data_IF_508852427306
#
_entry.id   IF_508852427306
#
_cell.length_a   1.000
_cell.length_b   1.000
_cell.length_c   1.000
_cell.angle_alpha   90.00
_cell.angle_beta   90.00
_cell.angle_gamma   90.00
#
_symmetry.space_group_name_H-M   'P 1'
#
loop_
_entity.id
_entity.type
_entity.pdbx_description
1 polymer ?
#
# COMPACT_ATOMS: atom_id res chain seq x y z
N UNK A 1 -27.00 -2.05 29.66
CA UNK A 1 -26.33 -0.82 29.09
C UNK A 1 -24.95 -1.10 28.40
N UNK A 2 -24.60 -1.24 27.09
CA UNK A 2 -22.96 -1.61 26.75
C UNK A 2 -22.90 -1.02 25.40
N UNK A 3 -23.98 -0.41 25.01
CA UNK A 3 -24.07 0.07 23.34
C UNK A 3 -22.62 0.54 22.81
N UNK A 4 -22.55 1.38 23.89
CA UNK A 4 -21.51 2.85 24.40
C UNK A 4 -20.13 2.54 24.37
N UNK A 5 -19.41 1.09 24.35
CA UNK A 5 -18.44 0.56 24.70
C UNK A 5 -18.06 0.15 23.29
N UNK A 6 -18.99 -0.55 22.57
CA UNK A 6 -18.89 -1.24 21.44
C UNK A 6 -18.49 0.04 20.35
N UNK A 7 -19.59 1.19 20.42
CA UNK A 7 -19.36 1.60 19.22
C UNK A 7 -18.03 2.91 19.60
N UNK A 8 -17.45 3.27 20.67
CA UNK A 8 -16.59 3.22 20.88
C UNK A 8 -15.18 2.87 20.46
N UNK A 9 -14.91 1.27 20.53
CA UNK A 9 -13.97 0.42 19.90
C UNK A 9 -14.24 0.50 18.54
N UNK A 10 -15.16 0.19 17.72
CA UNK A 10 -15.24 0.57 16.30
C UNK A 10 -14.88 1.96 15.78
N UNK A 11 -15.11 3.05 16.31
CA UNK A 11 -14.66 4.12 15.68
C UNK A 11 -13.28 4.15 16.20
N UNK A 12 -12.77 3.51 17.38
CA UNK A 12 -10.90 3.25 17.05
C UNK A 12 -10.69 2.48 16.07
N UNK A 13 -11.25 1.00 15.75
CA UNK A 13 -10.64 0.87 14.80
C UNK A 13 -10.46 1.31 13.29
N UNK A 14 -11.64 1.89 13.15
CA UNK A 14 -11.68 2.64 11.85
C UNK A 14 -10.90 3.91 11.54
N UNK A 15 -10.30 4.68 12.87
CA UNK A 15 -9.47 5.70 12.66
C UNK A 15 -8.26 5.00 12.77
N UNK A 16 -7.55 4.01 13.46
CA UNK A 16 -6.50 3.43 13.06
C UNK A 16 -6.26 2.93 11.50
N UNK A 17 -7.19 2.11 11.22
CA UNK A 17 -7.30 1.75 9.72
C UNK A 17 -6.87 2.75 8.68
N UNK A 18 -7.64 3.61 8.87
CA UNK A 18 -7.49 5.31 8.08
C UNK A 18 -6.10 5.83 8.61
N UNK A 19 -5.72 5.70 9.49
CA UNK A 19 -3.99 6.35 9.90
C UNK A 19 -2.99 5.59 9.50
N UNK A 20 -3.59 4.22 9.52
CA UNK A 20 -2.85 3.25 8.25
C UNK A 20 -2.86 3.34 6.84
N UNK A 21 -3.72 3.62 6.61
CA UNK A 21 -3.52 4.05 4.57
C UNK A 21 -3.50 5.44 4.90
N UNK A 22 -3.56 6.21 5.30
CA UNK A 22 -2.65 7.59 4.79
C UNK A 22 -1.38 7.27 4.93
N UNK A 23 -0.67 6.30 5.87
CA UNK A 23 0.76 6.35 6.29
C UNK A 23 1.08 5.58 4.46
N UNK A 24 0.71 4.21 3.86
CA UNK A 24 1.41 4.21 3.34
C UNK A 24 0.71 4.48 1.82
N UNK A 25 -0.32 5.81 1.80
CA UNK A 25 -0.43 6.13 0.65
C UNK A 25 0.62 7.09 0.37
N UNK A 26 1.18 7.90 1.69
CA UNK A 26 2.33 9.19 1.76
C UNK A 26 3.98 8.21 1.59
N UNK A 27 4.14 7.06 1.96
CA UNK A 27 5.05 6.16 1.61
C UNK A 27 5.10 6.00 0.23
N UNK A 28 4.72 5.73 -0.97
CA UNK A 28 4.00 4.91 -1.98
C UNK A 28 4.17 6.27 -2.88
N UNK A 29 4.04 7.79 -2.03
CA UNK A 29 3.82 9.34 -2.75
C UNK A 29 5.44 9.17 -2.76
N UNK A 30 6.03 9.42 -1.91
CA UNK A 30 7.70 9.61 -1.33
C UNK A 30 8.20 8.52 -2.28
N UNK A 31 8.46 7.28 -2.42
CA UNK A 31 8.83 6.36 -3.34
C UNK A 31 8.90 6.40 -4.94
N UNK A 32 7.56 7.18 -5.15
CA UNK A 32 7.46 7.31 -7.15
C UNK A 32 7.54 9.19 -7.00
N UNK A 33 8.20 9.92 -6.09
CA UNK A 33 9.19 11.25 -5.90
C UNK A 33 10.50 10.92 -6.47
N UNK A 34 10.90 9.57 -5.11
CA UNK A 34 12.24 9.43 -4.98
C UNK A 34 12.67 8.66 -6.71
N UNK A 35 11.86 7.88 -7.11
CA UNK A 35 12.01 7.66 -8.40
C UNK A 35 12.31 8.44 -9.92
N UNK A 36 11.12 9.73 -9.13
CA UNK A 36 10.82 10.78 -10.97
C UNK A 36 12.18 11.79 -10.69
N UNK A 37 12.67 11.93 -9.64
CA UNK A 37 13.85 12.43 -9.33
C UNK A 37 15.14 12.11 -10.09
N UNK A 38 15.44 10.91 -9.98
CA UNK A 38 16.18 9.86 -11.07
C UNK A 38 15.79 9.46 -12.30
N UNK A 39 14.94 10.45 -12.68
CA UNK A 39 13.68 9.82 -14.22
C UNK A 39 13.31 8.64 -14.14
N UNK A 40 13.19 7.68 -13.36
CA UNK A 40 12.51 6.76 -13.55
C UNK A 40 10.94 7.04 -13.44
N UNK A 41 10.06 6.32 -13.86
CA UNK A 41 9.08 6.14 -13.58
C UNK A 41 7.98 4.61 -13.75
N UNK A 42 7.42 4.60 -12.82
CA UNK A 42 5.97 2.88 -12.67
C UNK A 42 5.22 3.31 -13.72
N UNK A 43 5.25 1.64 -14.52
CA UNK A 43 4.32 1.65 -15.34
C UNK A 43 2.94 1.74 -14.15
N UNK A 44 1.59 1.95 -14.88
CA UNK A 44 0.22 1.20 -13.96
C UNK A 44 0.57 -0.09 -13.79
N UNK A 45 1.24 -0.84 -14.23
CA UNK A 45 0.87 -2.30 -13.83
C UNK A 45 1.68 -2.89 -12.60
N UNK A 46 2.92 -1.85 -12.30
CA UNK A 46 4.11 -1.91 -11.51
C UNK A 46 3.13 -1.15 -10.03
N UNK A 47 3.02 0.09 -9.89
CA UNK A 47 2.24 0.37 -9.03
C UNK A 47 1.05 -0.14 -8.79
N UNK A 48 0.17 -0.87 -9.40
CA UNK A 48 -0.91 -1.90 -9.27
C UNK A 48 -0.24 -3.14 -8.07
N UNK A 49 0.61 -3.36 -8.41
CA UNK A 49 1.24 -4.57 -8.06
C UNK A 49 1.84 -3.97 -6.76
N UNK A 50 2.28 -2.98 -6.46
CA UNK A 50 2.85 -2.11 -5.08
C UNK A 50 1.58 -2.13 -4.49
N UNK A 51 0.81 -1.41 -4.68
CA UNK A 51 -0.72 -1.29 -3.96
C UNK A 51 -1.16 -2.14 -3.64
N UNK A 52 -1.29 -3.68 -4.54
CA UNK A 52 -1.60 -4.59 -3.92
C UNK A 52 -0.87 -5.34 -3.03
N UNK A 53 0.07 -5.19 -2.96
CA UNK A 53 1.35 -5.76 -1.76
C UNK A 53 0.98 -4.88 -0.38
N UNK A 54 0.80 -3.74 -0.77
CA UNK A 54 0.70 -2.41 0.67
C UNK A 54 -0.64 -2.42 1.40
N UNK A 55 -1.73 -3.21 0.93
CA UNK A 55 -2.97 -3.46 1.15
C UNK A 55 -3.04 -4.86 1.64
N UNK A 56 -2.01 -5.54 2.01
CA UNK A 56 -1.81 -7.11 2.66
C UNK A 56 -2.64 -8.01 1.49
N UNK A 57 -3.01 -8.00 0.29
CA UNK A 57 -3.72 -8.49 -0.83
C UNK A 57 -2.99 -9.91 -1.38
N UNK A 58 -1.12 -9.71 -0.83
CA UNK A 58 -0.47 -10.67 -1.39
C UNK A 58 0.94 -10.25 -0.32
N UNK A 59 1.55 -11.83 -0.58
CA UNK A 59 2.74 -11.97 0.50
C UNK A 59 3.99 -11.40 -0.50
N UNK A 60 4.72 -11.63 0.46
CA UNK A 60 5.85 -10.78 -0.09
C UNK A 60 7.10 -11.86 -1.07
N UNK A 61 7.12 -12.94 -0.72
CA UNK A 61 7.53 -13.57 -1.79
C UNK A 61 7.29 -13.73 -3.73
N UNK A 62 5.59 -13.78 -3.27
CA UNK A 62 5.00 -13.50 -4.12
C UNK A 62 4.84 -12.09 -5.07
N UNK A 63 5.04 -11.03 -4.30
CA UNK A 63 5.10 -9.74 -4.83
C UNK A 63 6.81 -9.77 -5.36
N UNK A 64 7.68 -10.31 -4.79
CA UNK A 64 9.62 -10.31 -5.22
C UNK A 64 9.16 -11.19 -7.02
N UNK A 65 8.36 -11.99 -6.60
CA UNK A 65 8.06 -13.04 -8.02
C UNK A 65 7.58 -12.27 -9.25
N UNK A 66 6.64 -11.59 -8.82
CA UNK A 66 5.77 -10.78 -10.15
C UNK A 66 6.65 -9.55 -10.28
N UNK A 67 7.27 -8.94 -9.13
CA UNK A 67 8.28 -7.52 -9.63
C UNK A 67 9.62 -8.27 -10.76
N UNK A 68 10.28 -8.99 -10.27
CA UNK A 68 11.15 -9.83 -11.34
C UNK A 68 10.31 -9.86 -12.46
N UNK A 69 9.33 -10.59 -12.92
CA UNK A 69 8.48 -11.35 -13.88
C UNK A 69 8.51 -9.71 -15.06
N UNK A 70 7.52 -8.67 -14.18
CA UNK A 70 7.50 -7.69 -14.64
C UNK A 70 8.91 -6.94 -15.31
N UNK A 71 9.54 -6.55 -14.37
CA UNK A 71 10.94 -6.54 -14.87
C UNK A 71 12.40 -7.04 -16.02
N UNK A 72 11.51 -8.16 -16.50
CA UNK A 72 12.51 -8.55 -17.11
C UNK A 72 11.47 -8.49 -18.46
N UNK A 73 10.04 -8.18 -18.49
CA UNK A 73 9.18 -7.80 -19.31
C UNK A 73 9.25 -6.10 -20.22
N UNK A 74 9.59 -5.52 -19.37
CA UNK A 74 10.51 -3.96 -19.58
C UNK A 74 10.94 -3.75 -20.81
#
# INVERSE_FOLDING_TARGET
>A
MNINVVKRYEKRVLSVKKYTHKKKLIAFMNAKASLAIEGMHLTPSEENLILERSNGKMKNDEFLAHAMELARNV
#
